data_IF_475256199685
#
_entry.id   IF_475256199685
#
_cell.length_a   1.000
_cell.length_b   1.000
_cell.length_c   1.000
_cell.angle_alpha   90.00
_cell.angle_beta   90.00
_cell.angle_gamma   90.00
#
_symmetry.space_group_name_H-M   'P 1'
#
loop_
_entity.id
_entity.type
_entity.pdbx_description
1 polymer ?
#
# COMPACT_ATOMS: atom_id res chain seq x y z
N UNK A 1 18.82 5.17 -9.82
CA UNK A 1 18.22 6.41 -8.95
C UNK A 1 17.19 6.03 -8.02
N UNK A 2 16.37 5.96 -8.95
CA UNK A 2 15.24 5.41 -7.82
C UNK A 2 15.24 4.75 -6.64
N UNK A 3 16.03 3.18 -7.05
CA UNK A 3 16.32 2.29 -6.19
C UNK A 3 17.06 2.76 -5.26
N UNK A 4 18.12 3.70 -5.16
CA UNK A 4 18.62 4.04 -3.69
C UNK A 4 18.42 5.12 -3.32
N UNK A 5 17.52 5.80 -4.05
CA UNK A 5 17.02 7.10 -3.08
C UNK A 5 15.95 6.04 -2.39
N UNK A 6 15.07 4.75 -2.64
CA UNK A 6 13.88 4.28 -1.78
C UNK A 6 14.70 3.77 -0.72
N UNK A 7 15.74 2.88 -0.91
CA UNK A 7 16.95 2.18 0.06
C UNK A 7 17.08 3.29 0.90
N UNK A 8 17.84 4.24 0.79
CA UNK A 8 18.34 5.48 1.96
C UNK A 8 17.14 6.14 2.58
N UNK A 9 16.20 6.56 1.43
CA UNK A 9 14.96 6.89 2.79
C UNK A 9 14.07 6.20 3.34
N UNK A 10 13.96 5.16 3.17
CA UNK A 10 13.76 3.70 4.03
C UNK A 10 13.91 4.06 5.47
N UNK A 11 15.57 3.59 5.04
CA UNK A 11 16.57 3.37 5.86
C UNK A 11 16.15 4.86 7.23
N UNK A 12 16.48 5.74 6.47
CA UNK A 12 16.60 6.96 6.97
C UNK A 12 14.78 6.83 8.22
N UNK A 13 13.56 6.65 7.70
CA UNK A 13 12.47 6.94 8.11
C UNK A 13 12.22 5.48 8.76
N UNK A 14 12.90 4.23 8.58
CA UNK A 14 12.93 3.09 9.70
C UNK A 14 13.48 3.83 11.18
N UNK A 15 14.38 4.67 11.22
CA UNK A 15 15.25 4.64 12.06
C UNK A 15 14.10 5.67 12.44
N UNK A 16 13.75 7.08 11.86
CA UNK A 16 13.21 7.86 12.70
C UNK A 16 12.11 7.76 13.29
N UNK A 17 11.01 6.49 12.65
CA UNK A 17 10.02 6.13 12.90
C UNK A 17 10.21 4.76 13.87
N UNK A 18 11.20 4.28 14.54
CA UNK A 18 11.71 3.36 15.10
C UNK A 18 10.59 3.37 16.36
N UNK A 19 10.69 4.48 17.40
CA UNK A 19 9.64 4.02 18.58
C UNK A 19 8.50 4.52 17.82
N UNK A 20 7.71 5.17 17.30
CA UNK A 20 6.17 5.01 16.99
C UNK A 20 5.83 3.41 16.41
N UNK A 21 6.61 2.92 15.42
CA UNK A 21 6.48 1.70 15.06
C UNK A 21 6.40 0.50 16.01
N UNK A 22 7.55 0.66 17.23
CA UNK A 22 7.13 -0.33 17.98
C UNK A 22 6.23 -0.12 19.30
N UNK A 23 6.03 1.30 19.25
CA UNK A 23 4.61 1.59 19.83
C UNK A 23 2.96 1.01 19.25
N UNK A 24 2.89 1.44 17.98
CA UNK A 24 2.15 0.89 17.12
C UNK A 24 2.32 -0.81 17.76
N UNK A 25 3.23 -1.32 17.21
CA UNK A 25 2.91 -2.51 17.26
C UNK A 25 2.71 -2.99 19.05
N UNK A 26 3.00 -2.43 20.34
CA UNK A 26 2.59 -2.65 20.97
C UNK A 26 0.72 -2.73 21.38
N UNK A 27 0.38 -1.44 20.97
CA UNK A 27 -0.93 -1.21 20.56
C UNK A 27 -2.06 -2.30 19.69
N UNK A 28 -1.25 -2.76 19.06
CA UNK A 28 -1.38 -3.45 18.07
C UNK A 28 -1.87 -4.60 18.95
N UNK A 29 -0.74 -5.57 19.32
CA UNK A 29 -0.77 -6.50 20.28
C UNK A 29 -1.78 -6.75 21.66
N UNK A 30 -2.40 -5.43 21.99
CA UNK A 30 -2.95 -5.57 23.25
C UNK A 30 -4.52 -5.23 23.08
N UNK A 31 -4.42 -4.75 21.59
CA UNK A 31 -6.24 -4.75 21.23
C UNK A 31 -6.93 -5.40 20.20
N UNK A 32 -5.80 -6.47 19.45
CA UNK A 32 -6.19 -7.54 19.13
C UNK A 32 -5.17 -8.59 18.90
N UNK A 33 -6.09 -9.70 19.46
CA UNK A 33 -5.75 -11.35 19.56
C UNK A 33 -4.92 -12.10 18.06
N UNK A 34 -3.25 -12.48 18.50
CA UNK A 34 -2.82 -12.94 17.76
C UNK A 34 -1.12 -11.86 17.21
N UNK A 35 -1.04 -12.19 16.00
CA UNK A 35 0.64 -11.67 15.63
C UNK A 35 -0.01 -10.14 15.21
N UNK A 36 1.32 -9.27 15.58
CA UNK A 36 1.14 -8.23 15.28
C UNK A 36 1.08 -7.77 13.63
N UNK A 37 1.94 -8.03 12.92
CA UNK A 37 2.03 -8.50 11.37
C UNK A 37 0.81 -8.94 10.70
N UNK A 38 0.30 -8.75 9.89
CA UNK A 38 -0.38 -9.20 9.00
C UNK A 38 0.66 -9.47 7.68
N UNK A 39 0.75 -10.78 7.14
CA UNK A 39 1.51 -11.08 5.51
C UNK A 39 0.24 -11.17 3.97
N UNK A 40 0.28 -10.34 3.66
CA UNK A 40 -0.35 -10.29 2.70
C UNK A 40 -0.01 -10.59 1.61
N UNK A 41 -0.32 -11.51 1.05
CA UNK A 41 -0.12 -12.16 -0.68
C UNK A 41 -0.08 -11.14 -1.47
N UNK A 42 0.32 -10.79 -2.83
CA UNK A 42 0.55 -9.66 -3.78
C UNK A 42 1.14 -9.77 -4.83
N UNK A 43 0.72 -9.35 -5.66
CA UNK A 43 1.07 -9.09 -7.44
C UNK A 43 2.21 -8.20 -7.20
N UNK A 44 3.56 -8.64 -7.32
CA UNK A 44 4.63 -7.67 -7.34
C UNK A 44 5.51 -7.77 -9.47
N UNK A 45 6.21 -7.41 -9.39
CA UNK A 45 6.83 -7.19 -10.98
C UNK A 45 7.12 -8.82 -11.48
N UNK A 46 6.61 -8.45 -13.19
CA UNK A 46 6.65 -9.58 -13.62
C UNK A 46 5.87 -10.31 -13.65
N UNK A 47 4.66 -9.67 -12.75
CA UNK A 47 3.07 -10.57 -12.32
C UNK A 47 3.76 -11.76 -11.24
N UNK A 48 4.92 -11.84 -10.80
CA UNK A 48 5.49 -12.68 -9.32
C UNK A 48 4.94 -12.29 -7.97
N UNK A 49 4.55 -13.02 -7.28
CA UNK A 49 4.27 -12.84 -5.68
C UNK A 49 5.01 -12.57 -5.40
N UNK A 50 4.12 -11.53 -4.12
CA UNK A 50 5.29 -11.39 -2.85
C UNK A 50 4.42 -11.47 -1.66
N UNK A 51 5.29 -11.34 -0.50
CA UNK A 51 4.65 -11.08 0.86
C UNK A 51 4.66 -9.79 1.00
N UNK A 52 3.30 -8.94 1.31
CA UNK A 52 3.41 -7.82 2.08
C UNK A 52 3.33 -7.38 3.20
N UNK A 53 4.05 -7.16 4.27
CA UNK A 53 3.60 -6.57 5.70
C UNK A 53 3.05 -5.57 5.67
N UNK A 54 1.93 -5.87 6.72
CA UNK A 54 1.34 -4.98 7.05
C UNK A 54 0.90 -5.05 8.70
N UNK A 55 0.72 -3.87 9.38
CA UNK A 55 -0.11 -3.87 11.05
C UNK A 55 -1.37 -4.68 10.79
N UNK A 56 -1.45 -5.54 11.09
CA UNK A 56 -2.83 -5.66 12.10
C UNK A 56 -4.11 -4.75 11.78
N UNK A 57 -4.99 -4.81 11.46
CA UNK A 57 -6.18 -3.76 11.42
C UNK A 57 -7.53 -4.86 11.29
N UNK A 58 -7.43 -5.77 10.83
CA UNK A 58 -8.69 -6.71 10.73
C UNK A 58 -8.55 -7.66 11.51
N UNK A 59 -9.78 -8.28 12.07
CA UNK A 59 -10.01 -9.42 12.56
C UNK A 59 -9.30 -11.08 11.94
N UNK A 60 -9.34 -12.17 12.53
CA UNK A 60 -8.53 -13.31 12.07
C UNK A 60 -9.87 -13.65 10.94
N UNK A 61 -10.91 -13.48 11.33
CA UNK A 61 -11.73 -14.01 10.62
C UNK A 61 -12.51 -13.50 9.30
N UNK A 62 -11.80 -12.37 9.24
CA UNK A 62 -12.11 -11.25 8.19
C UNK A 62 -11.77 -11.87 6.43
N UNK A 63 -12.64 -11.33 5.50
CA UNK A 63 -12.62 -12.39 4.15
C UNK A 63 -11.12 -11.39 3.71
N UNK A 64 -10.53 -12.31 2.55
CA UNK A 64 -9.51 -12.07 1.68
C UNK A 64 -9.93 -11.51 0.56
N UNK A 65 -10.50 -10.37 0.69
CA UNK A 65 -11.21 -9.34 -0.94
C UNK A 65 -10.48 -7.82 -0.69
N UNK A 66 -11.06 -7.32 -1.94
CA UNK A 66 -10.45 -5.97 -1.50
C UNK A 66 -11.16 -5.23 -1.19
N UNK A 67 -11.15 -4.23 -0.14
CA UNK A 67 -11.67 -3.58 0.81
C UNK A 67 -12.76 -3.13 0.47
N UNK A 68 -12.90 -2.50 -0.99
CA UNK A 68 -14.15 -1.88 -1.76
C UNK A 68 -15.30 -2.64 -1.99
N UNK A 69 -14.55 -4.22 -1.95
CA UNK A 69 -15.67 -5.82 -2.49
C UNK A 69 -16.79 -5.81 -0.60
N UNK A 70 -16.17 -5.69 0.35
CA UNK A 70 -16.29 -6.05 1.92
C UNK A 70 -17.65 -5.36 1.89
N UNK A 71 -18.30 -6.01 1.96
CA UNK A 71 -19.64 -5.77 2.80
C UNK A 71 -20.01 -5.70 4.34
N UNK A 72 -19.78 -4.16 5.28
CA UNK A 72 -19.56 -3.93 6.48
C UNK A 72 -18.33 -4.42 6.90
N UNK A 73 -17.30 -3.75 6.48
CA UNK A 73 -15.90 -3.39 7.11
C UNK A 73 -15.74 -3.20 8.04
N UNK A 74 -16.79 -2.40 9.06
CA UNK A 74 -16.85 -2.19 10.40
C UNK A 74 -16.71 -3.10 11.12
N UNK A 75 -17.41 -3.90 11.02
CA UNK A 75 -17.38 -6.13 11.89
C UNK A 75 -15.94 -6.17 11.81
N UNK A 76 -15.33 -6.09 10.66
CA UNK A 76 -14.33 -6.92 10.68
C UNK A 76 -12.86 -6.25 11.11
N UNK A 77 -12.73 -4.98 11.28
CA UNK A 77 -11.63 -3.92 12.05
C UNK A 77 -11.55 -4.64 13.73
N UNK A 78 -10.35 -4.39 13.95
CA UNK A 78 -10.21 -3.88 15.13
C UNK A 78 -10.13 -3.06 16.17
N UNK A 79 -10.11 -2.31 16.98
CA UNK A 79 -10.71 -1.08 17.85
C UNK A 79 -9.27 -0.16 17.45
N UNK A 80 -8.68 -0.58 17.29
CA UNK A 80 -7.21 0.85 16.83
C UNK A 80 -7.59 0.56 15.58
N UNK A 81 -7.76 -0.34 14.39
CA UNK A 81 -7.75 -0.56 12.88
C UNK A 81 -7.94 0.14 12.22
N UNK A 82 -9.15 1.03 12.29
CA UNK A 82 -9.56 2.23 11.55
C UNK A 82 -8.73 3.00 12.12
N UNK A 83 -8.51 4.20 12.88
CA UNK A 83 -6.95 4.54 13.26
C UNK A 83 -6.01 4.53 12.31
N UNK A 84 -5.68 3.14 12.09
CA UNK A 84 -4.46 2.93 11.77
C UNK A 84 -4.17 2.98 10.27
N UNK A 85 -5.84 2.48 9.47
CA UNK A 85 -5.78 2.33 8.15
C UNK A 85 -6.33 4.21 7.95
N UNK A 86 -6.87 5.09 8.55
CA UNK A 86 -7.02 6.38 8.16
C UNK A 86 -5.74 7.04 8.40
N UNK A 87 -4.66 6.95 9.31
CA UNK A 87 -3.47 7.73 9.44
C UNK A 87 -2.35 7.01 8.19
N UNK A 88 -2.59 5.74 7.93
CA UNK A 88 -1.87 5.28 7.01
C UNK A 88 -0.72 4.19 7.52
N UNK A 89 -0.63 4.07 8.40
CA UNK A 89 0.35 4.36 9.61
C UNK A 89 0.10 2.44 9.63
N UNK A 90 -0.76 1.60 9.69
CA UNK A 90 -0.36 0.20 8.98
C UNK A 90 0.27 -0.17 7.93
N UNK A 91 0.68 0.87 7.05
CA UNK A 91 1.81 0.60 6.17
C UNK A 91 2.75 0.57 6.24
N UNK A 92 3.54 0.99 7.45
CA UNK A 92 4.65 1.40 7.83
C UNK A 92 5.75 0.12 8.19
N UNK A 93 5.18 -1.19 7.97
CA UNK A 93 6.02 -2.57 8.46
C UNK A 93 6.30 -2.97 6.61
N UNK A 94 5.81 -2.01 5.51
CA UNK A 94 6.28 -2.32 4.10
C UNK A 94 7.60 -1.44 4.26
N UNK A 95 8.10 -0.91 5.00
CA UNK A 95 9.20 0.10 4.36
C UNK A 95 10.43 -1.35 4.18
N UNK A 96 10.19 -2.57 5.21
CA UNK A 96 10.92 -3.52 5.02
C UNK A 96 11.28 -3.95 3.10
N UNK A 97 9.79 -3.75 2.94
CA UNK A 97 9.30 -4.54 1.13
C UNK A 97 10.05 -3.69 0.74
N UNK A 98 10.15 -2.60 0.80
CA UNK A 98 11.47 -1.37 0.13
C UNK A 98 12.56 -1.33 0.38
N UNK A 99 13.14 -2.02 1.19
CA UNK A 99 14.55 -2.55 1.56
C UNK A 99 15.24 -3.44 1.08
N UNK A 100 13.87 -4.97 0.39
CA UNK A 100 14.34 -5.94 -0.15
C UNK A 100 14.14 -5.70 -0.93
N UNK A 101 13.65 -4.04 -1.84
CA UNK A 101 13.36 -4.42 -3.41
C UNK A 101 12.20 -4.93 -3.83
N UNK A 102 10.92 -5.64 -3.31
CA UNK A 102 9.99 -6.20 -3.41
C UNK A 102 9.09 -4.65 -3.81
N UNK A 103 8.74 -3.77 -2.66
CA UNK A 103 8.82 -2.46 -3.57
C UNK A 103 9.61 -1.32 -3.69
N UNK A 104 9.02 0.02 -3.79
CA UNK A 104 9.37 0.71 -4.21
C UNK A 104 8.15 1.82 -3.44
N UNK A 105 8.67 3.58 -3.01
CA UNK A 105 7.87 4.30 -2.39
C UNK A 105 6.80 4.84 -3.46
N UNK A 106 7.07 4.73 -4.44
CA UNK A 106 6.23 5.37 -6.05
C UNK A 106 6.11 4.12 -6.81
N UNK A 107 4.82 3.64 -7.36
CA UNK A 107 4.70 2.94 -8.17
C UNK A 107 2.92 2.14 -8.20
N UNK A 108 2.71 1.06 -9.01
CA UNK A 108 1.28 1.18 -8.78
C UNK A 108 0.85 0.30 -7.38
N UNK A 109 0.15 0.67 -7.19
CA UNK A 109 -0.51 -0.38 -5.63
C UNK A 109 -0.49 -1.66 -6.46
N UNK A 110 0.38 -2.43 -5.37
CA UNK A 110 0.09 -4.03 -5.50
C UNK A 110 -1.15 -4.56 -5.32
N UNK A 111 -1.59 -5.40 -6.76
CA UNK A 111 -2.90 -5.99 -6.46
C UNK A 111 -3.15 -7.29 -5.63
N UNK A 112 -4.27 -7.94 -5.32
CA UNK A 112 -4.09 -8.64 -4.27
C UNK A 112 -3.79 -10.15 -5.14
N UNK A 113 -3.36 -11.09 -5.08
CA UNK A 113 -3.56 -12.28 -5.79
C UNK A 113 -4.51 -12.88 -6.39
N UNK A 114 -5.93 -12.74 -5.97
CA UNK A 114 -7.53 -12.79 -6.92
C UNK A 114 -7.73 -11.53 -7.54
N UNK A 115 -7.24 -10.84 -7.66
CA UNK A 115 -8.16 -9.90 -8.54
C UNK A 115 -7.42 -10.10 -9.92
N UNK A 116 -7.80 -11.22 -10.51
CA UNK A 116 -7.77 -11.44 -11.94
C UNK A 116 -7.66 -10.73 -12.95
N UNK A 117 -8.98 -9.70 -13.00
CA UNK A 117 -9.23 -8.33 -13.83
C UNK A 117 -8.20 -7.08 -14.06
N UNK A 118 -7.69 -6.91 -12.88
CA UNK A 118 -6.99 -6.21 -12.79
C UNK A 118 -5.40 -6.19 -12.64
N UNK A 119 -5.34 -7.59 -12.62
CA UNK A 119 -3.47 -8.30 -13.15
C UNK A 119 -3.65 -7.97 -14.69
N UNK A 120 -4.93 -9.13 -15.63
CA UNK A 120 -5.00 -9.20 -17.00
C UNK A 120 -4.57 -7.90 -17.34
N UNK A 121 -5.66 -6.80 -16.97
CA UNK A 121 -5.38 -5.13 -17.92
C UNK A 121 -4.30 -4.71 -16.97
N UNK A 122 -3.40 -4.43 -16.18
CA UNK A 122 -2.00 -4.41 -15.96
C UNK A 122 -1.34 -4.84 -17.04
N UNK A 123 -1.73 -6.36 -17.08
CA UNK A 123 -0.26 -7.26 -18.14
C UNK A 123 -0.71 -6.76 -19.51
N UNK A 124 -1.93 -6.65 -20.13
CA UNK A 124 -2.16 -6.18 -21.52
C UNK A 124 -1.42 -5.00 -21.76
N UNK A 125 -1.02 -3.73 -20.94
CA UNK A 125 -0.66 -2.29 -21.00
C UNK A 125 0.80 -2.46 -20.07
N UNK A 126 1.51 -3.51 -20.13
CA UNK A 126 3.02 -3.89 -19.63
C UNK A 126 3.53 -3.16 -18.39
N UNK A 127 2.09 -2.64 -17.25
CA UNK A 127 2.46 -2.08 -16.16
C UNK A 127 3.11 -2.99 -15.04
N UNK A 128 2.55 -4.72 -15.21
CA UNK A 128 3.47 -5.10 -14.32
C UNK A 128 4.81 -5.38 -14.38
N UNK A 129 5.60 -4.82 -15.51
CA UNK A 129 6.87 -4.30 -15.57
C UNK A 129 7.61 -3.18 -14.19
N UNK A 130 6.69 -2.95 -13.81
CA UNK A 130 7.17 -1.35 -12.85
C UNK A 130 7.13 -2.72 -11.41
N UNK A 131 7.76 -1.71 -10.80
CA UNK A 131 8.02 -2.32 -9.02
C UNK A 131 6.46 -1.93 -8.62
N UNK A 132 6.10 -2.39 -8.00
CA UNK A 132 4.57 -1.76 -7.16
C UNK A 132 5.43 -0.96 -6.64
N UNK A 133 4.09 0.23 -5.97
CA UNK A 133 4.48 0.83 -4.81
C UNK A 133 3.81 1.14 -3.16
N UNK A 134 3.90 1.59 -2.04
CA UNK A 134 3.61 1.94 -0.93
C UNK A 134 2.27 3.10 -1.91
N UNK A 135 2.66 4.14 -2.76
CA UNK A 135 1.61 4.84 -3.09
C UNK A 135 1.95 5.37 -4.02
N UNK A 136 1.02 5.83 -5.19
CA UNK A 136 0.97 6.01 -7.09
C UNK A 136 0.37 6.89 -7.37
N UNK A 137 0.22 6.92 -8.81
CA UNK A 137 -0.61 8.05 -9.33
C UNK A 137 -1.75 7.79 -9.37
N UNK A 138 -2.50 6.51 -9.14
CA UNK A 138 -4.04 6.08 -9.24
C UNK A 138 -4.28 6.44 -7.43
N UNK A 139 -3.15 6.32 -6.49
CA UNK A 139 -3.47 6.32 -5.49
C UNK A 139 -3.29 7.40 -5.04
N UNK A 140 -3.01 8.44 -5.90
CA UNK A 140 -3.39 10.08 -5.02
C UNK A 140 -4.69 10.83 -6.18
N UNK A 141 -5.00 9.95 -7.33
CA UNK A 141 -6.16 10.64 -7.91
C UNK A 141 -7.62 10.07 -7.66
N UNK A 142 -7.61 8.70 -6.93
CA UNK A 142 -8.84 8.33 -6.18
C UNK A 142 -8.32 7.70 -5.59
N UNK A 143 -7.53 6.73 -5.32
CA UNK A 143 -7.31 4.89 -4.47
C UNK A 143 -7.85 4.25 -4.89
N UNK A 144 -9.01 4.11 -3.68
CA UNK A 144 -9.93 2.77 -3.71
C UNK A 144 -11.33 3.07 -4.81
N UNK A 145 -11.78 4.09 -4.90
CA UNK A 145 -12.98 4.44 -5.52
C UNK A 145 -12.60 4.62 -7.03
N UNK A 146 -12.00 4.55 -7.14
CA UNK A 146 -11.19 4.22 -9.01
C UNK A 146 -12.26 3.12 -9.32
N UNK A 147 -12.77 2.86 -10.51
CA UNK A 147 -12.75 1.96 -11.49
C UNK A 147 -11.20 1.50 -12.02
N UNK A 148 -11.21 -0.01 -12.00
CA UNK A 148 -10.08 -0.72 -12.32
C UNK A 148 -9.76 -0.31 -13.67
N UNK A 149 -10.21 -0.08 -14.41
CA UNK A 149 -10.27 0.92 -15.89
C UNK A 149 -9.38 2.05 -15.74
N UNK A 150 -9.93 3.11 -14.93
CA UNK A 150 -9.06 4.51 -14.94
C UNK A 150 -8.28 4.22 -14.38
N UNK A 151 -7.98 3.15 -12.84
CA UNK A 151 -6.81 2.55 -12.12
C UNK A 151 -5.65 2.12 -13.42
N UNK A 152 -5.89 1.31 -14.22
CA UNK A 152 -4.79 1.32 -15.44
C UNK A 152 -4.17 2.00 -15.75
N UNK A 153 -5.64 3.22 -16.63
CA UNK A 153 -4.86 4.15 -16.94
C UNK A 153 -4.07 5.23 -16.33
N UNK A 154 -4.34 5.55 -15.40
CA UNK A 154 -3.46 6.17 -13.89
C UNK A 154 -2.04 5.12 -14.07
N UNK A 155 -2.05 3.71 -13.39
CA UNK A 155 -0.62 3.09 -13.96
C UNK A 155 0.34 2.90 -15.27
N UNK A 156 -0.70 3.20 -16.07
CA UNK A 156 -0.03 3.16 -17.65
C UNK A 156 0.33 4.68 -17.93
N UNK A 157 0.11 5.57 -17.49
CA UNK A 157 0.16 7.19 -17.70
C UNK A 157 1.85 6.88 -16.48
N UNK A 158 1.90 6.61 -15.48
CA UNK A 158 2.88 6.50 -14.39
C UNK A 158 3.87 5.73 -15.09
N UNK A 159 3.51 4.67 -16.32
CA UNK A 159 4.96 3.57 -16.31
C UNK A 159 5.47 4.28 -17.95
N UNK A 160 4.68 5.34 -18.36
CA UNK A 160 5.12 6.75 -19.61
C UNK A 160 5.82 7.28 -18.73
N UNK A 161 5.61 8.06 -17.88
CA UNK A 161 5.93 9.41 -17.38
C UNK A 161 6.36 9.41 -16.28
N UNK A 162 6.98 7.65 -16.10
CA UNK A 162 8.02 8.00 -14.55
C UNK A 162 9.13 8.98 -14.63
N UNK A 163 9.40 9.98 -13.60
CA UNK A 163 10.54 10.21 -13.46
C UNK A 163 10.63 10.69 -11.93
N UNK A 164 12.12 11.18 -11.48
CA UNK A 164 12.44 11.44 -10.36
C UNK A 164 11.30 12.87 -9.81
N UNK A 165 11.07 13.60 -10.69
CA UNK A 165 10.31 14.79 -10.29
C UNK A 165 8.96 14.30 -10.16
N UNK A 166 8.18 13.65 -11.31
CA UNK A 166 7.44 13.05 -11.28
C UNK A 166 6.92 11.89 -9.65
N UNK A 167 7.98 11.09 -9.43
CA UNK A 167 7.58 10.66 -8.21
C UNK A 167 7.67 11.55 -6.79
N UNK A 168 8.83 12.58 -6.72
CA UNK A 168 8.70 13.70 -5.58
C UNK A 168 6.81 14.33 -5.51
N UNK A 169 6.72 14.47 -6.91
CA UNK A 169 5.11 15.36 -6.66
C UNK A 169 4.07 14.28 -6.00
N UNK A 170 4.61 12.80 -6.54
CA UNK A 170 3.45 11.83 -6.06
C UNK A 170 3.18 11.74 -4.33
N UNK A 171 4.86 11.49 -3.48
CA UNK A 171 4.86 12.09 -2.31
C UNK A 171 4.35 13.00 -1.59
N UNK A 172 4.39 14.14 -2.09
CA UNK A 172 3.80 15.10 -1.58
C UNK A 172 2.54 15.37 -1.98
N UNK A 173 1.90 15.11 -2.78
CA UNK A 173 0.37 14.82 -2.77
C UNK A 173 -0.48 13.22 -1.99
N UNK A 174 0.69 12.36 -1.77
CA UNK A 174 0.17 11.66 -0.58
C UNK A 174 0.53 12.29 0.85
N UNK A 175 1.28 12.73 1.02
CA UNK A 175 1.31 13.90 2.20
C UNK A 175 0.02 14.77 2.56
N UNK A 176 -0.42 15.40 1.33
CA UNK A 176 -1.51 16.28 2.16
C UNK A 176 -2.99 15.26 2.04
N UNK A 177 -2.95 14.21 0.96
CA UNK A 177 -3.74 13.43 1.29
C UNK A 177 -4.19 12.83 2.69
N UNK A 178 -3.20 12.20 3.00
CA UNK A 178 -3.09 11.48 4.54
C UNK A 178 -3.25 12.88 5.50
N UNK A 179 -2.80 13.45 5.45
CA UNK A 179 -3.19 14.54 6.54
C UNK A 179 -4.77 15.11 6.55
N UNK A 180 -5.10 15.40 5.09
CA UNK A 180 -6.50 15.69 5.00
C UNK A 180 -7.79 14.84 5.38
N UNK A 181 -7.08 13.40 5.11
CA UNK A 181 -7.96 12.38 5.76
C UNK A 181 -8.89 12.36 4.60
N UNK A 182 -8.17 12.57 3.26
CA UNK A 182 -9.53 12.54 2.15
C UNK A 182 -9.04 10.99 1.47
N UNK A 183 -10.15 10.48 0.66
CA UNK A 183 -10.52 9.15 0.28
C UNK A 183 -10.11 7.95 0.74
N UNK A 184 -10.55 8.02 2.40
CA UNK A 184 -10.81 6.49 2.92
C UNK A 184 -12.37 6.19 3.28
N UNK A 185 -12.56 5.47 2.53
CA UNK A 185 -13.61 4.37 2.45
C UNK A 185 -13.99 3.81 4.17
N UNK A 186 -15.29 4.41 5.04
CA UNK A 186 -15.43 3.73 6.12
C UNK A 186 -15.83 2.34 6.33
#
# INVERSE_FOLDING_TARGET
MKRFFDFTAALILLVIMAVPIVLIAILVKITSPGPVIYWSERVGKDNKNFIMPKFRTMRKDSPVIATHLMQNVENYLTSFGSFLRTTSLDELPQFWSVLKGDMSFVGPRPALFNQEDLIALRTEKGVHKLIPGITGWAQVNGRDDLPISVKVEYDEYYLKNQSFFFDLKILWNTFFKVIKKEGVAH
#
